data_IF_602167119895
#
_entry.id   IF_602167119895
#
_cell.length_a   1.000
_cell.length_b   1.000
_cell.length_c   1.000
_cell.angle_alpha   90.00
_cell.angle_beta   90.00
_cell.angle_gamma   90.00
#
_symmetry.space_group_name_H-M   'P 1'
#
loop_
_entity.id
_entity.type
_entity.pdbx_description
1 polymer ?
#
# COMPACT_ATOMS: atom_id res chain seq x y z
N UNK A 1 -23.55 23.30 3.98
CA UNK A 1 -23.24 23.31 5.61
C UNK A 1 -21.76 22.55 5.85
N UNK A 2 -20.60 23.30 5.99
CA UNK A 2 -19.14 23.17 6.50
C UNK A 2 -19.40 22.08 8.09
N UNK A 3 -19.06 20.92 8.12
CA UNK A 3 -18.82 19.85 9.53
C UNK A 3 -17.09 20.73 9.39
N UNK A 4 -18.05 21.36 10.52
CA UNK A 4 -16.62 21.90 11.55
C UNK A 4 -16.57 20.77 12.59
N UNK A 5 -15.96 19.83 12.16
CA UNK A 5 -15.27 19.10 13.19
C UNK A 5 -14.15 19.37 14.25
N UNK A 6 -15.02 19.95 15.31
CA UNK A 6 -13.60 20.80 16.43
C UNK A 6 -12.61 19.87 16.11
N UNK A 7 -11.43 20.51 16.21
CA UNK A 7 -9.41 19.95 17.02
C UNK A 7 -10.07 19.39 18.21
N UNK A 8 -10.17 18.18 18.37
CA UNK A 8 -9.98 17.09 19.50
C UNK A 8 -9.99 15.60 18.82
N UNK A 9 -8.82 14.97 18.66
CA UNK A 9 -8.50 13.55 18.26
C UNK A 9 -8.33 13.36 16.82
N UNK A 10 -7.71 14.03 15.99
CA UNK A 10 -8.07 13.78 14.50
C UNK A 10 -6.37 12.80 14.15
N UNK A 11 -6.59 11.54 14.54
CA UNK A 11 -5.47 10.37 14.36
C UNK A 11 -4.69 11.14 12.80
N UNK A 12 -3.20 11.13 13.44
CA UNK A 12 -2.17 11.92 12.89
C UNK A 12 -0.91 10.73 12.39
N UNK A 13 -0.40 11.18 11.59
CA UNK A 13 0.62 10.81 10.81
C UNK A 13 1.57 9.76 12.09
N UNK A 14 1.87 10.56 13.18
CA UNK A 14 2.57 9.93 14.36
C UNK A 14 2.00 9.01 15.13
N UNK A 15 1.11 8.96 14.99
CA UNK A 15 -0.02 7.34 15.57
C UNK A 15 0.33 6.47 15.21
N UNK A 16 0.39 6.32 13.58
CA UNK A 16 0.55 5.66 12.61
C UNK A 16 2.51 5.04 12.67
N UNK A 17 3.32 5.54 12.96
CA UNK A 17 4.75 5.64 13.07
C UNK A 17 5.03 4.72 14.37
N UNK A 18 3.76 5.19 15.60
CA UNK A 18 4.37 4.37 16.81
C UNK A 18 3.90 3.07 16.66
N UNK A 19 2.17 2.80 15.75
CA UNK A 19 1.95 1.21 15.73
C UNK A 19 3.05 0.57 14.96
N UNK A 20 3.56 1.50 13.69
CA UNK A 20 4.21 0.68 12.93
C UNK A 20 5.98 0.54 13.74
N UNK A 21 6.16 1.49 15.05
CA UNK A 21 7.71 0.89 15.84
C UNK A 21 7.33 -0.56 16.35
N UNK A 22 6.28 -0.22 17.02
CA UNK A 22 5.77 -1.06 17.95
C UNK A 22 5.41 -3.09 17.23
N UNK A 23 4.56 -2.40 15.77
CA UNK A 23 4.90 -3.80 15.04
C UNK A 23 5.88 -4.34 15.05
N UNK A 24 7.05 -3.69 14.81
CA UNK A 24 8.84 -3.80 14.18
C UNK A 24 9.29 -4.49 15.71
N UNK A 25 8.84 -3.96 16.41
CA UNK A 25 9.71 -4.49 17.96
C UNK A 25 8.99 -5.49 18.34
N UNK A 26 8.21 -5.83 18.03
CA UNK A 26 7.23 -7.26 19.07
C UNK A 26 7.25 -8.44 18.02
N UNK A 27 7.39 -7.97 16.70
CA UNK A 27 7.69 -9.00 15.27
C UNK A 27 8.68 -9.47 15.58
N UNK A 28 10.17 -8.33 16.25
CA UNK A 28 11.16 -9.03 17.09
C UNK A 28 12.18 -9.73 15.86
N UNK A 29 12.79 -10.56 16.31
CA UNK A 29 13.66 -11.42 15.18
C UNK A 29 13.22 -12.28 14.55
N UNK A 30 12.11 -12.30 14.82
CA UNK A 30 11.47 -13.81 14.14
C UNK A 30 10.82 -13.29 12.55
N UNK A 31 10.84 -11.86 12.55
CA UNK A 31 10.72 -11.56 10.85
C UNK A 31 11.97 -11.72 9.79
N UNK A 32 13.22 -12.23 10.50
CA UNK A 32 14.77 -12.03 9.85
C UNK A 32 14.77 -14.13 9.48
N UNK A 33 13.27 -14.18 9.69
CA UNK A 33 13.09 -16.03 9.87
C UNK A 33 11.89 -15.98 8.81
N UNK A 34 12.05 -17.82 7.85
CA UNK A 34 10.81 -17.79 7.09
C UNK A 34 9.78 -18.24 8.51
N UNK A 35 8.87 -17.31 8.08
CA UNK A 35 7.45 -17.47 9.35
C UNK A 35 7.17 -18.75 8.66
N UNK A 36 5.84 -19.80 9.94
CA UNK A 36 5.57 -21.06 9.48
C UNK A 36 4.56 -20.56 8.63
N UNK A 37 4.25 -21.37 7.50
CA UNK A 37 3.62 -21.73 6.19
C UNK A 37 2.42 -22.56 6.91
N UNK A 38 2.46 -22.11 8.47
CA UNK A 38 0.86 -22.72 8.52
C UNK A 38 0.18 -21.87 8.23
N UNK A 39 -1.00 -22.45 7.43
CA UNK A 39 -2.10 -21.27 7.22
C UNK A 39 -3.25 -21.61 8.46
N UNK A 40 -3.64 -20.81 8.93
CA UNK A 40 -4.39 -20.65 10.04
C UNK A 40 -6.36 -20.64 9.93
N UNK A 41 -6.11 -20.03 8.42
CA UNK A 41 -7.73 -19.92 7.94
C UNK A 41 -7.98 -19.26 6.90
N UNK A 42 -8.96 -18.57 6.54
CA UNK A 42 -9.04 -17.75 5.38
C UNK A 42 -9.49 -16.19 5.86
N UNK A 43 -9.36 -15.05 5.51
CA UNK A 43 -9.27 -13.95 5.80
C UNK A 43 -10.33 -13.34 4.85
N UNK A 44 -10.81 -12.33 5.73
CA UNK A 44 -11.90 -11.67 5.40
C UNK A 44 -11.74 -10.81 3.49
N UNK A 45 -10.40 -10.88 3.04
CA UNK A 45 -10.28 -10.28 1.48
C UNK A 45 -10.21 -11.80 0.61
N UNK A 46 -10.18 -12.89 1.38
CA UNK A 46 -10.39 -13.72 0.45
C UNK A 46 -8.91 -14.69 0.27
N UNK A 47 -8.07 -14.57 0.90
CA UNK A 47 -6.55 -15.15 0.71
C UNK A 47 -6.41 -16.07 1.76
N UNK A 48 -5.60 -17.14 2.01
CA UNK A 48 -4.79 -17.48 2.91
C UNK A 48 -4.48 -16.67 4.33
N UNK A 49 -4.89 -17.15 5.11
CA UNK A 49 -4.01 -15.68 6.49
C UNK A 49 -3.11 -16.91 7.22
N UNK A 50 -2.31 -16.61 7.18
CA UNK A 50 -0.97 -17.07 8.22
C UNK A 50 -0.85 -16.76 9.47
N UNK A 51 0.00 -17.21 10.21
CA UNK A 51 0.10 -16.71 11.74
C UNK A 51 0.52 -15.42 12.10
N UNK A 52 1.53 -15.21 11.09
CA UNK A 52 2.25 -13.60 11.06
C UNK A 52 1.00 -12.78 10.51
N UNK A 53 0.18 -12.49 9.43
CA UNK A 53 -0.77 -11.57 9.15
C UNK A 53 -1.82 -11.38 10.63
N UNK A 54 -2.06 -12.65 11.20
CA UNK A 54 -3.14 -12.74 12.12
C UNK A 54 -2.69 -11.64 13.47
N UNK A 55 -1.03 -12.12 13.77
CA UNK A 55 -0.41 -11.43 14.95
C UNK A 55 0.00 -10.14 14.43
N UNK A 56 0.07 -9.49 13.86
CA UNK A 56 0.00 -8.48 12.80
C UNK A 56 -0.54 -7.55 13.19
N UNK A 57 -2.28 -8.22 12.73
CA UNK A 57 -3.12 -7.34 12.63
C UNK A 57 -3.52 -7.15 14.12
N UNK A 58 -3.45 -8.38 14.68
CA UNK A 58 -3.85 -8.23 16.50
C UNK A 58 -2.92 -7.01 17.13
N UNK A 59 -1.99 -6.55 16.90
CA UNK A 59 -0.96 -5.36 17.82
C UNK A 59 -1.45 -4.64 17.02
N UNK A 60 -2.16 -4.42 14.92
CA UNK A 60 -2.51 -2.74 14.97
C UNK A 60 -3.69 -2.88 15.03
N UNK A 61 -4.87 -3.40 15.49
CA UNK A 61 -5.61 -3.52 15.97
C UNK A 61 -5.90 -3.22 17.42
N UNK A 62 -5.10 -3.80 17.97
CA UNK A 62 -4.91 -3.04 19.53
C UNK A 62 -4.56 -2.20 19.88
N UNK A 63 -3.51 -1.55 18.99
CA UNK A 63 -3.09 0.08 18.87
C UNK A 63 -3.77 1.00 18.57
N UNK A 64 -4.92 0.72 17.77
CA UNK A 64 -5.74 1.88 17.01
C UNK A 64 -6.71 1.67 18.52
N UNK A 65 -7.44 0.70 19.29
CA UNK A 65 -8.42 0.13 19.89
C UNK A 65 -7.60 1.42 21.53
N UNK A 66 -6.69 1.52 21.51
CA UNK A 66 -6.12 2.05 22.77
C UNK A 66 -5.66 3.86 22.28
N UNK A 67 -6.20 4.10 21.18
CA UNK A 67 -6.28 5.72 21.40
C UNK A 67 -7.37 6.01 21.59
N UNK A 68 -8.61 5.14 21.93
CA UNK A 68 -9.61 5.86 22.21
C UNK A 68 -10.70 6.71 21.00
N UNK A 69 -10.10 6.76 19.42
CA UNK A 69 -11.06 7.39 18.97
C UNK A 69 -12.09 7.01 17.84
N UNK A 70 -13.00 7.18 17.39
CA UNK A 70 -13.83 6.62 16.64
C UNK A 70 -13.50 6.75 14.91
N UNK A 71 -12.91 5.23 14.89
CA UNK A 71 -12.42 4.60 13.55
C UNK A 71 -13.59 3.59 13.11
N UNK A 72 -13.41 3.28 11.94
CA UNK A 72 -14.22 2.10 10.86
C UNK A 72 -12.69 1.35 10.09
N UNK A 73 -12.84 0.38 11.10
CA UNK A 73 -11.75 -0.72 10.23
C UNK A 73 -11.81 -1.37 9.12
N UNK A 74 -10.79 -1.06 7.56
CA UNK A 74 -11.53 -2.15 7.07
C UNK A 74 -9.95 -3.09 6.47
N UNK A 75 -9.73 -4.40 7.40
CA UNK A 75 -8.88 -4.97 7.25
C UNK A 75 -9.09 -6.20 6.74
N UNK A 76 -7.70 -6.96 5.84
CA UNK A 76 -7.44 -7.89 5.26
C UNK A 76 -7.88 -9.44 5.93
N UNK A 77 -7.62 -9.53 7.15
CA UNK A 77 -8.20 -10.50 7.73
C UNK A 77 -9.57 -10.78 8.90
N UNK A 78 -9.27 -9.21 9.45
CA UNK A 78 -10.56 -9.29 10.35
C UNK A 78 -11.52 -8.49 9.47
N UNK A 79 -11.53 -8.43 8.63
CA UNK A 79 -12.68 -7.61 7.75
C UNK A 79 -13.13 -6.18 7.96
N UNK A 80 -14.58 -6.30 8.50
CA UNK A 80 -14.99 -4.66 8.60
C UNK A 80 -15.14 -4.77 10.55
N UNK A 81 -14.70 -3.53 10.96
CA UNK A 81 -14.86 -3.16 12.55
C UNK A 81 -14.87 -1.67 13.01
N UNK A 82 -15.91 -1.14 13.97
CA UNK A 82 -16.25 0.31 13.80
C UNK A 82 -15.60 -0.47 15.48
N UNK A 83 -14.95 1.13 15.50
CA UNK A 83 -13.91 1.45 16.94
C UNK A 83 -15.37 2.79 17.42
N UNK A 84 -15.79 2.80 19.08
CA UNK A 84 -16.66 3.96 19.61
C UNK A 84 -17.71 4.20 18.71
N UNK A 85 -18.31 3.29 17.90
CA UNK A 85 -19.48 3.72 16.91
C UNK A 85 -19.30 4.21 15.22
N UNK A 86 -17.92 3.89 14.78
CA UNK A 86 -16.89 4.31 14.06
C UNK A 86 -16.71 5.82 13.68
N UNK A 87 -15.72 5.81 12.47
CA UNK A 87 -15.48 7.38 11.85
C UNK A 87 -14.76 7.50 10.73
N UNK A 88 -13.34 7.83 10.39
CA UNK A 88 -12.35 8.08 9.59
C UNK A 88 -12.30 6.08 8.85
N UNK A 89 -11.57 5.93 7.31
CA UNK A 89 -11.70 4.54 7.70
C UNK A 89 -10.16 4.64 7.70
N UNK A 90 -9.80 3.16 8.19
CA UNK A 90 -8.68 2.70 8.78
C UNK A 90 -8.02 1.63 7.85
N UNK A 91 -7.52 1.90 6.58
CA UNK A 91 -7.61 0.25 5.72
C UNK A 91 -6.48 0.10 6.18
N UNK A 92 -5.94 -1.56 5.99
CA UNK A 92 -4.52 -2.51 6.96
C UNK A 92 -4.72 -3.20 5.72
N UNK A 93 -3.41 -3.46 5.43
CA UNK A 93 -3.31 -4.87 4.91
C UNK A 93 -2.00 -5.41 5.81
N UNK A 94 -2.09 -6.00 6.67
CA UNK A 94 -1.20 -6.56 7.70
C UNK A 94 0.59 -6.81 7.39
N UNK A 95 0.73 -7.44 6.40
CA UNK A 95 1.30 -8.07 5.68
C UNK A 95 1.37 -8.21 4.35
N UNK A 96 1.49 -6.97 3.33
CA UNK A 96 1.52 -7.43 2.04
C UNK A 96 2.95 -8.02 2.09
N UNK A 97 3.28 -9.01 1.14
CA UNK A 97 3.94 -10.12 0.55
C UNK A 97 3.75 -11.02 1.74
N UNK A 98 3.17 -11.59 2.45
CA UNK A 98 2.85 -12.77 2.87
C UNK A 98 3.48 -14.19 2.37
N UNK A 99 3.40 -13.92 1.23
CA UNK A 99 4.01 -15.63 0.55
C UNK A 99 5.43 -15.18 0.39
N UNK A 100 6.00 -14.17 0.31
CA UNK A 100 7.64 -13.85 0.54
C UNK A 100 7.74 -14.21 1.94
N UNK A 101 7.23 -13.65 3.00
CA UNK A 101 7.33 -13.67 4.10
C UNK A 101 7.51 -14.61 5.03
N UNK A 102 6.51 -16.02 4.21
CA UNK A 102 6.75 -17.37 4.50
C UNK A 102 7.57 -18.11 3.66
N UNK A 103 8.11 -17.84 2.79
CA UNK A 103 9.29 -18.37 2.04
C UNK A 103 10.92 -17.92 2.61
N UNK A 104 10.69 -16.77 3.37
CA UNK A 104 12.04 -15.94 3.90
C UNK A 104 12.82 -15.47 2.39
N UNK A 105 11.49 -14.39 1.48
CA UNK A 105 11.83 -13.78 0.43
C UNK A 105 12.14 -12.31 1.30
N UNK A 106 12.75 -11.48 1.53
CA UNK A 106 13.33 -10.33 2.15
C UNK A 106 12.34 -8.99 1.71
N UNK A 107 11.27 -9.29 1.22
CA UNK A 107 10.26 -8.17 0.69
C UNK A 107 8.84 -8.37 1.46
N UNK A 108 8.59 -7.69 2.17
CA UNK A 108 7.13 -7.77 2.52
C UNK A 108 6.76 -6.31 3.73
N UNK A 109 5.85 -5.73 3.77
CA UNK A 109 5.82 -4.72 4.56
C UNK A 109 3.96 -4.49 5.57
N UNK A 110 3.82 -3.74 6.17
CA UNK A 110 2.57 -3.19 6.95
C UNK A 110 2.36 -2.07 6.09
N UNK A 111 0.92 -2.03 5.49
CA UNK A 111 0.40 -0.79 4.87
C UNK A 111 -0.72 -0.99 5.54
N UNK A 112 -0.90 0.85 5.85
CA UNK A 112 -1.82 1.66 6.55
C UNK A 112 -2.26 2.91 6.00
N UNK A 113 -3.38 2.99 5.35
CA UNK A 113 -4.29 3.99 5.26
C UNK A 113 -4.89 4.52 5.78
N UNK A 114 -5.73 5.96 5.91
CA UNK A 114 -6.69 7.01 6.64
C UNK A 114 -7.02 7.06 5.73
N UNK A 115 -8.29 7.45 5.60
CA UNK A 115 -9.45 8.01 4.94
C UNK A 115 -10.52 8.52 5.71
N UNK A 116 -10.55 10.01 5.32
CA UNK A 116 -11.94 10.92 6.14
C UNK A 116 -13.06 11.11 4.82
N UNK A 117 -13.75 9.78 4.44
CA UNK A 117 -14.63 10.10 3.88
C UNK A 117 -14.79 8.14 3.15
N UNK A 118 -14.92 8.01 1.89
CA UNK A 118 -15.26 6.64 0.90
C UNK A 118 -14.63 5.84 -0.01
N UNK A 119 -13.97 7.09 -0.63
CA UNK A 119 -13.20 6.65 -1.37
C UNK A 119 -11.37 7.67 -1.14
N UNK A 120 -10.94 6.49 -2.68
CA UNK A 120 -9.25 7.14 -2.38
C UNK A 120 -8.99 8.81 -2.89
N UNK A 121 -9.97 9.29 -3.35
CA UNK A 121 -9.51 10.72 -3.23
C UNK A 121 -10.38 12.06 -1.74
N UNK A 122 -10.48 10.90 -1.12
CA UNK A 122 -10.46 11.25 0.43
C UNK A 122 -9.32 10.41 1.47
N UNK A 123 -8.19 9.82 0.89
CA UNK A 123 -7.69 9.50 1.31
C UNK A 123 -6.31 10.98 1.85
N UNK A 124 -6.03 10.50 3.55
CA UNK A 124 -5.59 11.61 4.74
C UNK A 124 -4.06 11.65 4.81
N UNK A 125 -3.71 10.23 5.25
CA UNK A 125 -2.77 9.86 5.95
C UNK A 125 -2.65 8.22 5.54
N UNK A 126 -0.99 7.98 5.09
CA UNK A 126 -0.07 7.20 4.77
C UNK A 126 0.89 6.28 5.69
N UNK A 127 1.27 5.04 5.52
CA UNK A 127 2.33 4.63 6.55
C UNK A 127 2.48 2.81 5.63
N UNK A 128 3.86 2.80 5.56
CA UNK A 128 3.77 1.90 5.35
C UNK A 128 5.50 1.31 5.58
N UNK A 129 5.67 0.35 6.47
CA UNK A 129 6.68 -0.16 7.22
C UNK A 129 7.31 -1.44 6.10
N UNK A 130 8.74 -1.35 6.21
CA UNK A 130 9.52 -2.52 5.55
C UNK A 130 9.68 -3.50 6.92
N UNK A 131 9.23 -4.56 6.91
CA UNK A 131 9.28 -5.43 8.33
C UNK A 131 10.54 -5.85 8.21
N UNK A 132 11.65 -5.91 7.35
CA UNK A 132 13.10 -5.97 7.48
C UNK A 132 13.49 -5.14 8.04
N UNK A 133 13.91 -4.39 7.52
CA UNK A 133 14.64 -3.25 7.55
C UNK A 133 14.01 -1.85 8.94
N UNK A 134 12.76 -1.99 9.11
CA UNK A 134 12.32 -0.85 9.63
C UNK A 134 12.41 0.09 8.81
N UNK A 135 12.42 0.40 7.69
CA UNK A 135 12.37 1.49 6.89
C UNK A 135 11.01 1.94 6.87
N UNK A 136 10.86 3.13 7.34
CA UNK A 136 9.43 3.28 7.12
C UNK A 136 9.25 4.78 5.76
N UNK A 137 7.83 4.50 5.56
CA UNK A 137 7.56 5.65 4.12
C UNK A 137 6.19 6.21 5.20
N UNK A 138 5.75 7.82 5.09
CA UNK A 138 4.26 7.97 5.25
C UNK A 138 4.30 9.27 4.42
N UNK A 139 2.82 9.34 4.21
CA UNK A 139 2.39 10.86 3.09
C UNK A 139 1.19 10.83 3.97
N UNK A 140 1.01 12.61 4.23
CA UNK A 140 -0.14 13.51 4.35
C UNK A 140 -0.44 14.28 3.80
N UNK A 141 -2.05 14.16 3.16
CA UNK A 141 -2.73 14.58 2.07
C UNK A 141 -1.96 16.37 1.86
N UNK A 142 -1.59 17.14 1.27
CA UNK A 142 -0.85 18.09 1.05
C UNK A 142 -0.12 18.56 1.88
N UNK A 143 0.50 17.99 2.10
CA UNK A 143 1.99 17.33 3.20
C UNK A 143 3.29 16.96 2.78
N UNK A 144 2.79 16.26 1.61
CA UNK A 144 3.77 15.45 0.92
C UNK A 144 3.99 14.18 1.41
N UNK A 145 4.91 13.71 0.73
CA UNK A 145 6.19 11.90 1.23
C UNK A 145 7.41 12.24 1.57
N UNK A 146 7.48 11.34 2.98
CA UNK A 146 8.67 11.09 3.35
C UNK A 146 9.15 9.85 3.33
N UNK A 147 10.59 10.01 4.18
CA UNK A 147 10.82 8.15 3.78
C UNK A 147 12.34 8.21 5.03
N UNK A 148 11.43 7.84 6.00
CA UNK A 148 12.71 7.11 7.54
C UNK A 148 12.91 9.20 8.04
N UNK A 149 12.15 10.05 7.68
CA UNK A 149 11.84 11.42 8.55
C UNK A 149 12.53 12.81 7.15
N UNK A 150 12.87 12.08 6.08
CA UNK A 150 13.47 12.96 5.48
C UNK A 150 12.18 13.16 3.96
N UNK A 151 11.76 14.33 3.38
CA UNK A 151 10.88 14.60 2.25
C UNK A 151 11.65 13.60 1.04
N UNK A 152 10.48 12.74 0.54
CA UNK A 152 11.17 12.42 -1.05
C UNK A 152 10.45 12.59 -1.77
N UNK A 153 10.51 12.56 -3.21
CA UNK A 153 9.82 12.82 -4.52
C UNK A 153 10.17 11.74 -5.41
N UNK A 154 9.29 11.23 -6.46
CA UNK A 154 9.50 10.48 -7.37
C UNK A 154 10.34 11.07 -8.22
N UNK A 155 10.78 9.87 -9.44
CA UNK A 155 11.55 10.71 -10.65
C UNK A 155 10.62 11.21 -11.39
N UNK A 156 12.19 12.64 -11.66
CA UNK A 156 11.11 13.62 -12.51
C UNK A 156 11.67 13.68 -13.83
N UNK A 157 12.95 12.37 -14.70
CA UNK A 157 12.75 11.98 -15.80
C UNK A 157 12.11 11.43 -16.63
N UNK A 158 12.00 10.90 -17.67
CA UNK A 158 11.12 10.39 -18.71
C UNK A 158 11.62 9.17 -18.96
N UNK A 159 12.39 8.44 -18.48
CA UNK A 159 13.26 7.33 -18.50
C UNK A 159 12.92 5.88 -17.95
N UNK A 160 12.75 4.72 -18.68
CA UNK A 160 12.33 3.54 -17.94
C UNK A 160 12.98 3.09 -17.11
N UNK A 161 13.86 3.34 -16.05
CA UNK A 161 15.30 3.00 -15.55
C UNK A 161 14.54 1.39 -15.24
N UNK A 162 13.78 1.39 -13.90
CA UNK A 162 13.35 0.15 -12.99
C UNK A 162 11.41 0.27 -13.34
N UNK A 163 11.39 -1.12 -14.12
CA UNK A 163 9.43 -0.94 -13.67
C UNK A 163 9.34 -2.76 -12.90
N UNK A 164 8.45 -1.99 -12.40
CA UNK A 164 7.80 -2.99 -10.87
C UNK A 164 6.99 -3.64 -11.68
N UNK A 165 6.62 -5.14 -11.41
CA UNK A 165 5.27 -5.26 -11.62
C UNK A 165 5.12 -6.39 -10.82
N UNK A 166 3.57 -6.76 -10.35
CA UNK A 166 3.02 -7.82 -10.23
C UNK A 166 2.09 -8.56 -10.99
N UNK A 167 2.29 -9.84 -11.24
CA UNK A 167 1.61 -10.90 -12.01
C UNK A 167 1.05 -12.10 -11.20
N UNK A 168 -0.30 -12.34 -10.50
CA UNK A 168 -1.01 -13.09 -10.29
C UNK A 168 -0.96 -14.24 -10.94
N UNK A 169 -1.23 -14.28 -12.50
CA UNK A 169 -1.40 -15.28 -12.86
C UNK A 169 -0.31 -15.14 -14.54
N UNK A 170 1.16 -15.65 -14.15
CA UNK A 170 2.39 -15.10 -14.73
C UNK A 170 1.87 -15.50 -16.39
N UNK A 171 1.10 -16.20 -16.75
CA UNK A 171 1.09 -16.89 -18.24
C UNK A 171 0.25 -15.85 -18.94
N UNK A 172 -0.82 -15.43 -18.04
CA UNK A 172 -2.25 -14.67 -18.66
C UNK A 172 -1.60 -12.90 -18.05
N UNK A 173 -0.91 -12.87 -17.15
CA UNK A 173 -1.25 -11.38 -16.92
C UNK A 173 0.02 -10.79 -17.61
N UNK A 174 1.66 -11.26 -17.41
CA UNK A 174 2.64 -10.79 -18.26
C UNK A 174 2.62 -10.54 -19.80
N UNK A 175 2.23 -11.46 -20.55
CA UNK A 175 1.50 -11.30 -21.85
C UNK A 175 1.28 -9.69 -22.22
N UNK A 176 0.16 -9.12 -21.19
CA UNK A 176 -0.41 -7.96 -21.15
C UNK A 176 0.67 -6.89 -20.98
N UNK A 177 1.32 -7.03 -20.43
CA UNK A 177 2.62 -5.82 -20.04
C UNK A 177 3.59 -6.11 -20.83
N UNK A 178 4.06 -7.05 -21.46
CA UNK A 178 5.21 -7.15 -22.24
C UNK A 178 5.71 -5.84 -22.82
N UNK A 179 4.80 -5.02 -23.77
CA UNK A 179 5.66 -4.36 -25.03
C UNK A 179 6.39 -3.24 -23.41
N UNK A 180 5.30 -2.72 -22.43
CA UNK A 180 6.51 -1.67 -21.54
C UNK A 180 7.51 -2.47 -20.79
N UNK A 181 7.48 -3.63 -20.21
CA UNK A 181 8.50 -4.57 -19.68
C UNK A 181 9.87 -4.87 -20.83
N UNK A 182 9.36 -4.87 -22.24
CA UNK A 182 10.85 -4.28 -23.01
C UNK A 182 11.17 -2.88 -23.23
N UNK A 183 10.19 -1.64 -22.82
CA UNK A 183 11.28 -0.69 -23.26
C UNK A 183 11.80 -0.15 -21.66
N UNK A 184 12.07 -1.17 -20.70
CA UNK A 184 12.57 -0.83 -19.74
C UNK A 184 13.67 -1.20 -19.21
N UNK A 185 14.80 -0.62 -19.16
CA UNK A 185 16.65 -0.88 -18.99
C UNK A 185 16.20 -2.04 -17.79
N UNK A 186 15.74 -1.89 -16.89
CA UNK A 186 15.59 -3.17 -15.55
C UNK A 186 13.98 -3.62 -15.58
N UNK A 187 13.50 -4.58 -14.94
CA UNK A 187 12.69 -5.41 -14.44
C UNK A 187 12.52 -5.79 -13.12
N UNK A 188 11.39 -5.55 -12.69
CA UNK A 188 11.46 -6.60 -11.06
C UNK A 188 9.81 -6.90 -11.22
N UNK A 189 9.77 -8.36 -10.60
CA UNK A 189 8.27 -8.63 -9.71
C UNK A 189 9.09 -9.32 -8.38
N UNK A 190 8.30 -8.31 -7.13
CA UNK A 190 9.01 -8.10 -5.83
C UNK A 190 7.94 -9.09 -4.84
N UNK A 191 7.04 -9.07 -4.95
CA UNK A 191 5.64 -9.60 -4.44
C UNK A 191 5.02 -8.25 -2.72
N UNK A 192 5.35 -7.09 -3.44
CA UNK A 192 4.48 -6.97 -2.29
C UNK A 192 4.15 -5.00 -3.19
N UNK A 193 2.90 -5.21 -3.20
CA UNK A 193 2.18 -3.56 -3.92
C UNK A 193 2.53 -2.61 -3.29
N UNK A 194 2.62 -2.58 -1.83
CA UNK A 194 2.67 -1.44 -1.55
C UNK A 194 4.26 -1.15 -1.14
N UNK A 195 5.45 -1.95 -1.31
CA UNK A 195 6.37 -1.39 -1.41
C UNK A 195 7.15 -0.93 -2.55
N UNK A 196 6.32 -1.85 -3.73
CA UNK A 196 6.61 -1.23 -5.13
C UNK A 196 6.35 0.32 -5.22
N UNK A 197 4.59 0.86 -4.56
CA UNK A 197 4.33 2.05 -4.88
C UNK A 197 5.19 2.78 -3.71
N UNK A 198 5.83 2.39 -3.02
CA UNK A 198 6.49 2.99 -1.89
C UNK A 198 7.91 3.40 -2.67
N UNK A 199 8.31 2.72 -3.14
CA UNK A 199 9.83 2.58 -4.48
C UNK A 199 9.23 3.68 -5.13
N UNK A 200 8.08 3.88 -6.14
CA UNK A 200 7.87 4.55 -6.77
C UNK A 200 7.51 5.97 -6.29
N UNK A 201 6.92 6.10 -4.75
CA UNK A 201 7.48 7.52 -4.35
C UNK A 201 8.64 8.62 -4.03
N UNK A 202 9.31 7.23 -3.66
CA UNK A 202 10.87 7.57 -3.81
C UNK A 202 11.59 8.01 -4.57
N UNK A 203 11.31 7.32 -5.88
CA UNK A 203 11.96 7.75 -6.77
C UNK A 203 12.90 6.45 -7.83
N UNK A 204 13.22 5.54 -6.71
CA UNK A 204 13.84 3.89 -7.30
C UNK A 204 13.13 3.48 -8.42
N UNK A 205 11.84 3.18 -8.36
CA UNK A 205 11.32 2.68 -9.56
C UNK A 205 10.39 3.78 -10.56
N UNK A 206 10.57 3.46 -11.75
CA UNK A 206 10.42 4.75 -12.32
C UNK A 206 8.86 4.32 -12.99
N UNK A 207 8.41 3.13 -12.92
CA UNK A 207 6.95 2.30 -13.03
C UNK A 207 6.74 1.22 -12.46
N UNK A 208 5.45 1.51 -11.63
CA UNK A 208 5.03 0.21 -10.98
C UNK A 208 3.46 -0.27 -12.05
N UNK A 209 3.50 -1.53 -12.53
CA UNK A 209 2.38 -1.95 -13.06
C UNK A 209 1.44 -3.41 -12.94
N UNK A 210 0.16 -3.39 -12.32
CA UNK A 210 -0.40 -5.01 -11.96
C UNK A 210 -1.90 -4.42 -13.42
N UNK A 211 -1.49 -6.10 -14.13
CA UNK A 211 -2.44 -6.00 -15.19
C UNK A 211 -3.31 -7.08 -13.87
N UNK A 212 -3.49 -7.93 -13.27
CA UNK A 212 -4.19 -8.58 -12.37
C UNK A 212 -5.16 -7.27 -11.43
N UNK A 213 -6.30 -7.45 -11.18
CA UNK A 213 -6.84 -6.28 -9.93
C UNK A 213 -6.38 -6.72 -8.62
N UNK A 214 -5.61 -5.47 -8.12
CA UNK A 214 -4.77 -5.95 -6.79
C UNK A 214 -6.24 -5.14 -5.45
N UNK A 215 -6.43 -5.67 -4.65
CA UNK A 215 -7.11 -5.52 -3.23
C UNK A 215 -6.79 -4.05 -2.81
N UNK A 216 -7.95 -3.49 -2.48
CA UNK A 216 -7.77 -1.86 -2.06
C UNK A 216 -6.98 -1.67 -0.84
N UNK A 217 -6.96 -2.59 0.21
CA UNK A 217 -5.78 -2.40 1.31
C UNK A 217 -4.34 -2.55 0.75
N UNK A 218 -4.17 -3.22 -0.70
CA UNK A 218 -2.41 -3.41 -1.56
C UNK A 218 -2.22 -2.12 -1.67
N UNK A 219 -2.91 -1.15 -1.78
CA UNK A 219 -2.53 -0.11 -2.62
C UNK A 219 -2.88 1.23 -2.08
N UNK A 220 -3.67 1.62 -0.71
CA UNK A 220 -4.55 2.43 -0.29
C UNK A 220 -3.13 3.41 -0.24
N UNK A 221 -2.46 3.28 0.90
CA UNK A 221 -1.32 3.46 1.22
C UNK A 221 -0.17 4.45 0.75
N UNK A 222 -0.15 3.57 -0.66
CA UNK A 222 0.90 4.12 -1.86
C UNK A 222 0.02 4.81 -3.08
N UNK A 223 -0.89 4.64 -2.84
CA UNK A 223 -2.27 5.60 -3.76
C UNK A 223 -1.93 7.02 -3.30
N UNK A 224 -1.59 7.39 -2.25
CA UNK A 224 -1.51 8.58 -1.43
C UNK A 224 0.11 8.96 -1.54
N UNK A 225 0.65 8.03 -1.10
CA UNK A 225 2.29 8.32 -1.80
C UNK A 225 2.81 8.99 -2.83
N UNK A 226 2.26 7.76 -3.71
CA UNK A 226 3.13 8.46 -5.06
C UNK A 226 1.98 9.73 -5.82
N UNK A 227 1.03 10.29 -5.70
CA UNK A 227 0.34 11.64 -5.46
C UNK A 227 1.35 12.49 -5.07
N UNK A 228 1.94 12.56 -3.13
CA UNK A 228 2.10 13.16 -2.80
C UNK A 228 3.87 13.44 -2.79
N UNK A 229 4.53 12.46 -3.28
CA UNK A 229 5.75 12.68 -4.16
C UNK A 229 5.63 13.23 -5.60
N UNK A 230 4.48 13.48 -6.13
CA UNK A 230 4.79 14.13 -7.26
C UNK A 230 4.68 13.37 -8.61
N UNK A 231 4.21 12.01 -8.07
CA UNK A 231 4.10 10.44 -9.06
C UNK A 231 2.39 10.45 -9.70
N UNK A 232 2.19 9.72 -10.78
CA UNK A 232 0.86 9.89 -11.22
C UNK A 232 0.37 8.15 -10.63
N UNK A 233 -0.67 7.85 -10.54
CA UNK A 233 -1.36 6.65 -9.94
C UNK A 233 -3.13 6.30 -10.45
N UNK A 234 -3.45 5.82 -11.44
CA UNK A 234 -4.50 5.50 -12.15
C UNK A 234 -4.47 3.90 -12.42
N UNK A 235 -5.62 3.53 -12.46
CA UNK A 235 -5.71 2.34 -13.40
C UNK A 235 -5.16 1.87 -14.49
N UNK A 236 -5.30 0.54 -15.39
CA UNK A 236 -4.21 0.47 -16.40
C UNK A 236 -5.43 0.98 -17.83
N UNK A 237 -6.31 1.46 -17.80
CA UNK A 237 -6.45 2.38 -18.41
C UNK A 237 -6.29 3.81 -18.76
N UNK A 238 -5.72 4.36 -17.53
CA UNK A 238 -5.36 5.60 -17.15
C UNK A 238 -6.48 6.04 -16.51
N UNK A 239 -8.20 5.59 -16.05
CA UNK A 239 -9.02 6.00 -14.98
C UNK A 239 -8.66 6.47 -13.74
N UNK A 240 -8.65 7.68 -13.14
CA UNK A 240 -8.47 7.96 -12.15
C UNK A 240 -8.61 7.04 -11.32
N UNK A 241 -7.90 7.01 -9.55
CA UNK A 241 -8.47 6.06 -8.64
C UNK A 241 -9.82 6.59 -7.76
N UNK A 242 -9.43 8.39 -8.18
CA UNK A 242 -10.43 9.05 -6.65
C UNK A 242 -11.50 8.48 -6.51
N UNK A 243 -12.46 8.09 -7.15
CA UNK A 243 -13.88 7.86 -7.33
C UNK A 243 -14.08 6.55 -6.63
N UNK A 244 -12.82 5.39 -6.82
CA UNK A 244 -12.72 4.17 -6.42
C UNK A 244 -13.31 4.25 -4.97
N UNK A 245 -13.98 3.27 -4.34
CA UNK A 245 -14.43 3.02 -2.62
C UNK A 245 -13.69 2.02 -2.53
N UNK A 246 -12.95 2.24 -1.33
CA UNK A 246 -12.00 1.80 -0.30
C UNK A 246 -13.34 0.69 0.55
N UNK A 247 -12.65 -0.64 0.24
CA UNK A 247 -13.45 -1.98 0.51
C UNK A 247 -13.05 -3.01 0.61
N UNK A 248 -13.25 -4.43 1.48
CA UNK A 248 -13.09 -5.48 1.29
C UNK A 248 -13.09 -5.77 -0.44
N UNK A 249 -14.08 -5.85 -0.81
CA UNK A 249 -14.13 -6.43 -2.26
C UNK A 249 -13.66 -5.63 -3.36
N UNK A 250 -13.19 -4.11 -3.03
CA UNK A 250 -12.76 -3.45 -4.10
C UNK A 250 -11.26 -3.78 -4.90
N UNK A 251 -11.34 -3.94 -5.86
CA UNK A 251 -10.25 -4.52 -7.11
C UNK A 251 -10.03 -3.85 -7.54
N UNK A 252 -8.53 -3.52 -8.32
CA UNK A 252 -8.48 -2.52 -9.49
C UNK A 252 -6.96 -3.09 -9.96
N UNK A 253 -6.85 -2.86 -11.41
CA UNK A 253 -5.67 -3.09 -11.97
C UNK A 253 -4.56 -1.80 -11.62
N UNK A 254 -3.18 -1.65 -12.04
CA UNK A 254 -2.75 -0.38 -11.00
C UNK A 254 -1.36 0.08 -12.17
N UNK A 255 -1.12 0.62 -12.54
CA UNK A 255 -0.32 1.50 -13.38
C UNK A 255 0.41 2.90 -12.18
N UNK A 256 1.01 2.96 -12.04
CA UNK A 256 2.28 4.13 -11.18
C UNK A 256 3.23 4.32 -11.76
N UNK A 257 3.11 5.42 -11.51
CA UNK A 257 4.89 6.45 -12.46
C UNK A 257 5.36 7.57 -11.58
N UNK A 258 6.26 7.68 -11.41
CA UNK A 258 6.79 8.69 -11.22
C UNK A 258 6.85 10.33 -11.59
N UNK A 259 6.09 10.43 -12.91
CA UNK A 259 5.79 11.62 -13.15
C UNK A 259 4.70 11.67 -14.32
N UNK A 260 4.19 12.29 -14.78
CA UNK A 260 3.32 12.53 -15.65
C UNK A 260 3.69 11.77 -17.52
N UNK A 261 4.97 12.16 -17.52
CA UNK A 261 5.36 11.83 -19.07
C UNK A 261 5.29 10.08 -18.89
N UNK A 262 6.07 9.75 -17.78
CA UNK A 262 6.59 8.30 -17.45
C UNK A 262 4.97 7.17 -17.27
N UNK A 263 3.69 8.40 -16.79
CA UNK A 263 2.73 7.31 -16.96
C UNK A 263 1.94 7.34 -18.60
N UNK A 264 1.45 8.35 -19.18
CA UNK A 264 1.40 8.53 -20.76
C UNK A 264 2.68 7.53 -21.73
N UNK A 265 3.63 7.28 -21.07
CA UNK A 265 4.50 6.36 -22.26
C UNK A 265 3.83 5.39 -21.62
N UNK A 266 3.65 5.18 -20.65
CA UNK A 266 3.37 3.54 -19.93
C UNK A 266 2.48 3.24 -20.39
N UNK A 267 1.28 3.94 -20.48
CA UNK A 267 -0.58 4.07 -20.90
C UNK A 267 -0.03 3.51 -22.75
N UNK A 268 0.56 4.01 -23.24
CA UNK A 268 0.87 4.23 -24.81
C UNK A 268 1.07 2.52 -24.83
N UNK A 269 2.68 1.88 -24.25
CA UNK A 269 2.62 0.96 -24.30
C UNK A 269 2.02 -0.14 -23.79
N UNK A 270 1.03 0.05 -22.85
CA UNK A 270 -0.31 -0.88 -22.48
C UNK A 270 -1.10 -1.27 -23.51
N UNK A 271 -1.40 -0.54 -24.23
CA UNK A 271 -2.81 0.23 -25.32
C UNK A 271 -2.52 0.06 -26.57
N UNK A 272 -1.35 0.02 -26.99
CA UNK A 272 -0.56 0.33 -28.76
C UNK A 272 -0.40 -1.04 -28.59
#
# INVERSE_FOLDING_TARGET
MLRLWGIMGAMKVQNLRQIGSRLFSELGTTRMRPFTSEVIGKGAGGDKTYRIDKTAEDIIIGSLEELREPLSIISEEYGLKDILGGGPQVIIDPIDGSRNAVNGVPFYCTSIAVCDGETFGDLILAYIINLLTGDEFWAEKGGGAFFNGDRIRSQDDDLFYLIAYEAQVPGRDVPKIMRLLADARRTRCLGSTALDLAFVSYGAVSVFVTPAPSRSFDFAAGCLMVKEAGGVITDTNGISLDSVVAGLKTRTPLLAAGNQRLHTGALNLLNG
#
